data_IF_527523419120
#
_entry.id   IF_527523419120
#
_cell.length_a   1.000
_cell.length_b   1.000
_cell.length_c   1.000
_cell.angle_alpha   90.00
_cell.angle_beta   90.00
_cell.angle_gamma   90.00
#
_symmetry.space_group_name_H-M   'P 1'
#
loop_
_entity.id
_entity.type
_entity.pdbx_description
1 polymer ?
#
# COMPACT_ATOMS: atom_id res chain seq x y z
N UNK A 1 23.30 13.41 -13.08
CA UNK A 1 23.16 11.84 -12.04
C UNK A 1 23.31 12.22 -10.57
N UNK A 2 22.27 11.37 -10.16
CA UNK A 2 21.27 11.08 -8.77
C UNK A 2 20.91 11.11 -8.16
N UNK A 3 19.12 11.23 -8.99
CA UNK A 3 18.03 11.72 -8.00
C UNK A 3 17.57 10.23 -7.07
N UNK A 4 18.38 10.27 -5.97
CA UNK A 4 18.45 9.37 -5.51
C UNK A 4 18.15 9.83 -4.03
N UNK A 5 16.71 10.43 -3.88
CA UNK A 5 15.87 11.32 -2.70
C UNK A 5 14.67 10.36 -2.06
N UNK A 6 13.85 9.37 -3.18
CA UNK A 6 12.87 8.62 -2.79
C UNK A 6 13.20 6.95 -2.49
N UNK A 7 12.14 6.80 -1.81
CA UNK A 7 11.99 5.51 -1.02
C UNK A 7 10.90 5.03 -2.13
N UNK A 8 10.73 3.75 -2.29
CA UNK A 8 9.56 3.32 -2.97
C UNK A 8 9.11 2.24 -1.86
N UNK A 9 7.78 2.00 -2.03
CA UNK A 9 6.88 1.36 -0.80
C UNK A 9 6.65 -0.15 -1.59
N UNK A 10 6.81 -1.33 -1.11
CA UNK A 10 5.78 -2.19 -1.48
C UNK A 10 4.95 -2.62 -0.38
N UNK A 11 4.15 -2.94 -0.26
CA UNK A 11 3.17 -3.38 1.01
C UNK A 11 2.02 -4.36 0.23
N UNK A 12 1.77 -5.38 1.25
CA UNK A 12 1.16 -6.23 0.93
C UNK A 12 0.02 -6.18 1.80
N UNK A 13 -0.91 -5.94 1.93
CA UNK A 13 -2.36 -6.14 2.64
C UNK A 13 -3.31 -6.59 2.25
N UNK A 14 -3.56 -7.73 3.27
CA UNK A 14 -4.57 -8.61 3.59
C UNK A 14 -6.31 -8.23 4.02
N UNK A 15 -7.38 -8.66 3.38
CA UNK A 15 -8.50 -8.80 3.90
C UNK A 15 -9.35 -9.78 3.88
N UNK A 16 -10.19 -9.64 4.72
CA UNK A 16 -11.53 -10.98 4.26
C UNK A 16 -12.48 -10.93 3.21
N UNK A 17 -12.30 -12.02 2.61
CA UNK A 17 -13.67 -12.57 1.59
C UNK A 17 -14.56 -12.23 2.20
N UNK A 18 -15.69 -11.52 2.38
CA UNK A 18 -17.10 -11.62 2.44
C UNK A 18 -17.67 -11.86 1.17
N UNK A 19 -18.36 -13.50 1.34
CA UNK A 19 -19.09 -13.56 0.13
C UNK A 19 -20.31 -13.29 -0.09
N UNK A 20 -21.12 -12.82 1.17
CA UNK A 20 -22.30 -11.94 1.17
C UNK A 20 -21.90 -10.46 1.11
N UNK A 21 -21.26 -9.76 1.27
CA UNK A 21 -21.10 -8.26 0.67
C UNK A 21 -20.18 -8.38 -0.14
N UNK A 22 -20.39 -6.92 -0.92
CA UNK A 22 -19.83 -6.41 -2.20
C UNK A 22 -17.84 -6.57 -1.92
N UNK A 23 -17.75 -7.36 -2.51
CA UNK A 23 -15.94 -8.12 -2.62
C UNK A 23 -14.86 -6.94 -1.84
N UNK A 24 -14.44 -6.57 -1.52
CA UNK A 24 -12.94 -5.55 -1.52
C UNK A 24 -12.10 -6.23 -3.33
N UNK A 25 -12.40 -5.08 -3.91
CA UNK A 25 -11.30 -5.07 -4.72
C UNK A 25 -10.42 -3.08 -4.72
N UNK A 26 -9.24 -3.63 -5.85
CA UNK A 26 -8.48 -3.27 -6.03
C UNK A 26 -8.66 -1.45 -5.87
N UNK A 27 -9.89 -1.09 -7.08
CA UNK A 27 -10.51 0.29 -6.72
C UNK A 27 -10.94 1.08 -5.14
N UNK A 28 -11.37 -0.07 -4.77
CA UNK A 28 -11.87 0.20 -3.50
C UNK A 28 -10.90 0.59 -2.66
N UNK A 29 -9.79 -0.24 -2.71
CA UNK A 29 -8.83 -0.32 -1.84
C UNK A 29 -7.83 0.68 -1.87
N UNK A 30 -7.77 1.16 -3.50
CA UNK A 30 -7.59 2.80 -4.01
C UNK A 30 -8.10 3.79 -3.98
N UNK A 31 -8.91 4.03 -3.75
CA UNK A 31 -9.57 4.75 -3.28
C UNK A 31 -9.30 5.07 -1.94
N UNK A 32 -9.83 4.34 -1.02
CA UNK A 32 -9.50 4.10 0.24
C UNK A 32 -8.16 4.69 1.12
N UNK A 33 -7.66 4.10 0.48
CA UNK A 33 -6.26 4.76 0.27
C UNK A 33 -6.01 6.19 0.73
N UNK A 34 -6.35 6.73 -0.94
CA UNK A 34 -6.37 7.85 -1.30
C UNK A 34 -6.65 9.20 -0.60
N UNK A 35 -8.33 8.36 -0.26
CA UNK A 35 -9.16 9.09 0.16
C UNK A 35 -8.66 9.68 1.67
N UNK A 36 -7.88 8.84 2.90
CA UNK A 36 -7.38 8.58 3.88
C UNK A 36 -5.70 9.05 4.17
N UNK A 37 -5.27 9.17 2.42
CA UNK A 37 -4.19 10.37 2.76
C UNK A 37 -3.45 11.10 1.94
N UNK A 38 -4.87 12.04 2.02
CA UNK A 38 -4.61 13.53 1.63
C UNK A 38 -5.22 12.92 0.08
N UNK A 39 -5.53 12.62 -0.73
CA UNK A 39 -5.22 12.77 -1.80
C UNK A 39 -3.59 11.72 -2.22
N UNK A 40 -3.09 11.06 -1.72
CA UNK A 40 -1.89 10.35 -2.00
C UNK A 40 -0.72 11.13 -1.88
N UNK A 41 -0.70 12.38 -1.06
CA UNK A 41 0.41 13.41 -0.57
C UNK A 41 0.87 13.21 0.57
N UNK A 42 -0.01 12.76 1.56
CA UNK A 42 0.54 12.45 3.21
C UNK A 42 0.12 11.22 3.72
N UNK A 43 0.76 10.00 4.37
CA UNK A 43 0.46 9.21 5.39
C UNK A 43 1.57 9.07 6.79
N UNK A 44 0.51 10.30 7.66
CA UNK A 44 1.07 10.33 8.71
C UNK A 44 2.26 11.33 8.75
N UNK A 45 3.53 11.14 8.80
CA UNK A 45 4.85 11.68 8.72
C UNK A 45 5.50 11.72 7.54
N UNK A 46 4.74 11.00 7.07
CA UNK A 46 5.94 10.92 5.35
C UNK A 46 4.83 11.64 4.44
N UNK A 47 5.56 12.23 3.62
CA UNK A 47 5.22 13.11 2.22
C UNK A 47 5.76 11.60 1.03
N UNK A 48 4.11 11.63 0.55
CA UNK A 48 4.17 10.54 -0.62
C UNK A 48 4.04 11.48 -2.29
N UNK A 49 4.26 10.83 -2.75
CA UNK A 49 4.64 11.23 -4.53
C UNK A 49 2.79 10.61 -4.80
N UNK A 50 1.77 11.48 -5.10
CA UNK A 50 0.92 11.24 -5.43
C UNK A 50 0.42 10.36 -6.80
N UNK A 51 1.45 10.71 -8.08
CA UNK A 51 1.51 9.96 -9.06
C UNK A 51 2.15 8.23 -9.07
N UNK A 52 2.39 8.01 -7.68
CA UNK A 52 3.30 6.70 -7.14
C UNK A 52 2.37 5.50 -7.24
N UNK A 53 1.42 6.06 -6.67
CA UNK A 53 0.03 5.21 -5.82
C UNK A 53 -0.65 4.40 -7.38
N UNK A 54 0.40 2.17 -6.53
CA UNK A 54 -0.78 1.29 -7.97
C UNK A 54 -1.29 0.15 -6.35
N UNK A 55 -1.87 0.03 -7.09
CA UNK A 55 -2.51 -1.20 -6.17
C UNK A 55 -3.10 -2.40 -6.78
N UNK A 56 -2.31 -3.56 -7.40
CA UNK A 56 -2.64 -5.28 -8.16
C UNK A 56 -2.47 -4.27 -9.37
N UNK A 57 -1.66 -3.21 -9.83
CA UNK A 57 -1.54 -2.92 -11.01
C UNK A 57 -2.47 -1.61 -11.36
N UNK A 58 -3.56 -1.20 -11.01
CA UNK A 58 -4.46 -0.35 -11.04
C UNK A 58 -4.10 1.12 -10.66
N UNK A 59 -4.48 2.33 -10.90
CA UNK A 59 -4.39 3.73 -10.74
C UNK A 59 -5.16 4.63 -11.36
N UNK A 60 -5.66 5.36 -11.31
CA UNK A 60 -6.45 6.78 -11.52
C UNK A 60 -6.27 7.32 -13.20
N UNK A 61 -5.06 7.15 -13.34
CA UNK A 61 -4.52 7.51 -14.75
C UNK A 61 -4.37 6.90 -15.79
N UNK A 62 -4.27 5.33 -15.91
CA UNK A 62 -4.55 4.65 -17.14
C UNK A 62 -5.92 4.44 -17.43
N UNK A 63 -6.51 4.44 -18.44
CA UNK A 63 -7.50 4.11 -18.84
C UNK A 63 -7.73 2.26 -19.02
N UNK A 64 -8.53 1.58 -18.36
CA UNK A 64 -8.95 0.05 -18.13
C UNK A 64 -8.46 -0.57 -20.04
N UNK A 65 -7.45 -0.48 -20.09
CA UNK A 65 -6.40 -2.15 -20.90
C UNK A 65 -6.17 -2.43 -19.78
N UNK A 66 -6.97 -3.76 -19.49
CA UNK A 66 -6.78 -4.94 -18.13
C UNK A 66 -5.65 -5.36 -18.61
N UNK A 67 -4.19 -5.19 -18.08
CA UNK A 67 -2.93 -5.81 -18.10
C UNK A 67 -3.77 -7.17 -16.94
N UNK A 68 -3.41 -8.32 -17.13
CA UNK A 68 -3.57 -8.97 -16.79
C UNK A 68 -4.00 -9.22 -15.24
N UNK A 69 -5.31 -8.98 -14.31
CA UNK A 69 -5.27 -8.43 -12.87
C UNK A 69 -4.85 -9.70 -12.73
N UNK A 70 -3.75 -9.52 -11.59
CA UNK A 70 -3.20 -10.02 -10.72
C UNK A 70 -4.24 -10.90 -9.57
N UNK A 71 -5.21 -11.66 -9.89
CA UNK A 71 -6.35 -12.05 -8.76
C UNK A 71 -5.59 -12.13 -7.33
N UNK A 72 -6.65 -11.20 -6.41
CA UNK A 72 -5.89 -11.22 -5.53
C UNK A 72 -5.61 -12.24 -5.05
N UNK A 73 -4.46 -11.86 -4.35
CA UNK A 73 -3.95 -13.71 -3.92
C UNK A 73 -4.86 -13.89 -2.55
N UNK A 74 -5.27 -15.72 -2.97
CA UNK A 74 -6.69 -15.83 -1.77
C UNK A 74 -5.69 -16.76 -1.17
N UNK A 75 -5.31 -15.96 -0.09
CA UNK A 75 -4.63 -17.10 1.16
C UNK A 75 -5.30 -17.39 2.52
N UNK A 76 -6.09 -18.68 2.46
CA UNK A 76 -6.88 -19.18 3.77
C UNK A 76 -7.89 -18.65 3.24
N UNK A 77 -8.72 -18.30 2.05
CA UNK A 77 -9.72 -17.39 2.01
C UNK A 77 -9.66 -15.64 2.29
N UNK A 78 -8.89 -15.38 2.57
CA UNK A 78 -8.60 -13.38 2.57
C UNK A 78 -8.27 -13.25 1.27
N UNK A 79 -8.15 -11.87 0.95
CA UNK A 79 -8.19 -10.98 -0.45
C UNK A 79 -6.84 -10.57 -0.16
N UNK A 80 -5.58 -10.90 -1.01
CA UNK A 80 -4.90 -9.43 -1.20
C UNK A 80 -4.27 -8.76 -1.90
N UNK A 81 -3.93 -7.53 -1.54
CA UNK A 81 -3.65 -6.57 -2.67
C UNK A 81 -2.20 -5.88 -2.23
N UNK A 82 -1.94 -5.92 -3.65
CA UNK A 82 -0.07 -5.34 -3.49
C UNK A 82 -0.34 -3.35 -3.55
N UNK A 83 -0.14 -2.54 -2.46
CA UNK A 83 -0.01 -1.31 -3.07
C UNK A 83 1.82 -0.80 -2.87
N UNK A 84 1.99 0.11 -3.84
CA UNK A 84 3.18 0.76 -4.16
C UNK A 84 2.51 1.91 -4.05
N UNK A 85 3.93 2.83 -3.51
CA UNK A 85 3.98 3.78 -3.79
C UNK A 85 5.36 4.62 -3.08
N UNK A 86 5.66 5.95 -3.20
CA UNK A 86 7.22 6.56 -3.33
C UNK A 86 7.08 7.21 -1.92
N UNK A 87 7.44 7.53 -1.55
CA UNK A 87 7.88 8.61 0.01
C UNK A 87 8.74 9.30 -0.91
N UNK A 88 8.90 10.59 -0.53
CA UNK A 88 9.78 11.85 -0.89
C UNK A 88 10.32 12.52 -0.16
N UNK A 89 9.68 12.57 1.55
CA UNK A 89 10.40 13.08 2.14
C UNK A 89 11.85 12.86 2.85
N UNK A 90 11.87 11.14 2.22
CA UNK A 90 12.84 10.72 3.01
C UNK A 90 13.83 10.05 2.06
N UNK A 91 15.31 9.97 1.95
CA UNK A 91 15.91 9.27 1.09
C UNK A 91 16.17 7.97 1.31
N UNK A 92 16.58 6.86 0.18
CA UNK A 92 16.59 5.71 0.11
C UNK A 92 18.46 6.23 0.82
N UNK A 93 18.30 4.91 1.42
CA UNK A 93 19.50 4.21 2.25
C UNK A 93 19.67 2.94 2.17
N UNK A 94 21.33 2.26 1.77
CA UNK A 94 21.18 0.92 1.65
C UNK A 94 21.10 0.57 3.09
N UNK A 95 20.60 0.86 4.28
CA UNK A 95 20.03 0.17 5.19
C UNK A 95 18.53 -0.28 5.02
N UNK A 96 18.30 0.33 4.20
CA UNK A 96 16.66 0.06 3.27
C UNK A 96 16.93 -1.43 2.43
N UNK A 97 18.24 -1.44 2.30
CA UNK A 97 17.96 -3.09 0.98
C UNK A 97 18.05 -4.45 2.21
N UNK A 98 18.62 -4.03 3.41
CA UNK A 98 18.42 -5.13 4.38
C UNK A 98 17.12 -5.36 5.26
N UNK A 99 16.60 -6.07 4.84
CA UNK A 99 15.00 -6.07 5.66
C UNK A 99 15.76 -6.77 7.56
N UNK A 100 17.08 -7.26 7.84
CA UNK A 100 17.22 -7.18 9.37
C UNK A 100 17.78 -5.56 9.93
N UNK A 101 17.84 -5.01 9.23
CA UNK A 101 18.29 -3.43 9.41
C UNK A 101 17.16 -3.07 10.66
N UNK A 102 17.76 -2.26 12.00
CA UNK A 102 16.86 -1.72 12.34
C UNK A 102 16.34 -0.33 11.64
N UNK A 103 17.03 0.13 10.26
CA UNK A 103 16.17 1.16 10.15
C UNK A 103 14.79 0.37 9.11
N UNK A 104 15.03 -0.34 8.33
CA UNK A 104 14.18 -1.13 7.94
C UNK A 104 12.85 -1.60 8.62
N UNK A 105 13.59 -2.18 9.46
CA UNK A 105 12.34 -2.97 10.45
C UNK A 105 11.57 -1.50 11.15
N UNK A 106 11.96 -0.61 11.51
CA UNK A 106 11.43 0.62 12.35
C UNK A 106 10.80 1.53 11.05
N UNK A 107 11.00 1.40 10.00
CA UNK A 107 10.12 2.13 8.61
C UNK A 107 8.78 1.28 8.48
N UNK A 108 9.20 -0.13 8.55
CA UNK A 108 8.17 -1.26 8.05
C UNK A 108 7.13 -1.52 8.63
N UNK A 109 7.54 -1.15 10.09
CA UNK A 109 6.77 -1.19 10.91
C UNK A 109 5.90 0.21 11.64
N UNK A 110 6.47 1.17 10.95
CA UNK A 110 5.70 2.28 11.01
C UNK A 110 4.78 2.30 10.51
N UNK A 111 5.04 2.39 8.89
CA UNK A 111 4.38 2.32 7.61
C UNK A 111 3.03 1.03 7.81
N UNK A 112 3.53 0.00 8.35
CA UNK A 112 2.36 -0.99 8.46
C UNK A 112 1.41 -0.83 9.86
N UNK A 113 1.80 0.07 10.28
CA UNK A 113 0.63 0.41 11.45
C UNK A 113 -0.20 1.95 10.93
N UNK A 114 0.40 2.97 10.14
CA UNK A 114 -0.14 3.70 9.55
C UNK A 114 -1.14 3.41 8.65
N UNK A 115 -1.22 2.15 7.64
CA UNK A 115 -1.62 1.61 6.53
C UNK A 115 -2.46 0.68 8.18
N UNK A 116 -2.66 0.15 9.00
CA UNK A 116 -3.78 -0.57 10.07
C UNK A 116 -4.43 0.86 10.67
N UNK A 117 -4.27 2.06 10.97
CA UNK A 117 -5.14 3.28 11.41
C UNK A 117 -5.75 3.40 10.59
N UNK A 118 -4.91 3.77 8.86
CA UNK A 118 -6.26 4.06 7.76
C UNK A 118 -7.25 3.18 7.49
N UNK A 119 -7.02 1.74 7.28
CA UNK A 119 -7.49 0.64 6.82
C UNK A 119 -9.29 0.40 8.16
N UNK A 120 -8.07 0.99 9.36
CA UNK A 120 -9.65 0.40 10.64
C UNK A 120 -10.22 1.38 10.20
N UNK A 121 -9.97 3.21 9.39
CA UNK A 121 -11.34 3.88 9.89
C UNK A 121 -11.77 3.96 8.59
N UNK A 122 -11.33 3.38 7.37
CA UNK A 122 -12.16 3.28 6.18
C UNK A 122 -13.22 2.19 6.27
N UNK A 123 -14.27 2.47 4.82
CA UNK A 123 -14.90 1.45 4.87
C UNK A 123 -14.68 -0.43 4.91
N UNK A 124 -13.93 -0.23 4.59
CA UNK A 124 -12.76 -1.49 4.80
C UNK A 124 -12.38 -2.48 6.37
N UNK A 125 -12.62 -1.57 7.28
CA UNK A 125 -12.26 -1.21 8.26
C UNK A 125 -13.25 -3.11 8.80
N UNK A 126 -13.86 -3.89 8.40
CA UNK A 126 -14.58 -5.04 8.98
C UNK A 126 -13.90 -5.97 8.06
N UNK A 127 -13.22 -5.78 6.96
CA UNK A 127 -12.55 -6.98 6.40
C UNK A 127 -11.10 -6.60 6.35
N UNK A 128 -10.55 -5.67 6.88
CA UNK A 128 -8.93 -5.73 7.09
C UNK A 128 -8.49 -6.63 8.18
N UNK A 129 -7.50 -7.51 7.52
CA UNK A 129 -6.59 -8.27 8.54
C UNK A 129 -5.05 -7.84 8.89
N UNK A 130 -4.57 -7.60 7.87
CA UNK A 130 -2.99 -7.07 8.14
C UNK A 130 -2.47 -6.69 6.78
N UNK A 131 -1.33 -5.84 6.99
CA UNK A 131 -0.64 -4.98 5.92
C UNK A 131 0.84 -5.40 6.64
N UNK A 132 1.70 -5.92 5.02
CA UNK A 132 2.90 -6.01 5.88
C UNK A 132 4.02 -4.85 4.64
N UNK A 133 4.73 -4.49 4.74
CA UNK A 133 5.46 -4.21 4.14
C UNK A 133 6.35 -5.52 2.97
N UNK A 134 6.91 -5.51 2.10
CA UNK A 134 7.40 -6.37 1.91
C UNK A 134 8.78 -5.81 1.12
N UNK A 135 8.65 -4.67 0.65
CA UNK A 135 10.26 -3.69 0.08
C UNK A 135 10.46 -2.56 0.48
N UNK A 136 11.17 -1.78 0.72
CA UNK A 136 11.74 -0.25 0.91
C UNK A 136 12.71 -0.21 -0.13
#
# INVERSE_FOLDING_TARGET
>A
PGNRGNTEVETSCAFKNNPTVKGVDAVTVYNEFRDNTEKVTALGSYSLNKNSLYVNGYRESEPTTSPAISLPAVRDGDLSFELNFTIINRNFTEALNDPNSPQYRSIGANITRMLTGLFKKSSLKNSYRIAKVIRL
#
